data_IF_543412614627
#
_entry.id   IF_543412614627
#
_cell.length_a   1.000
_cell.length_b   1.000
_cell.length_c   1.000
_cell.angle_alpha   90.00
_cell.angle_beta   90.00
_cell.angle_gamma   90.00
#
_symmetry.space_group_name_H-M   'P 1'
#
loop_
_entity.id
_entity.type
_entity.pdbx_description
1 polymer ?
#
# COMPACT_ATOMS: atom_id res chain seq x y z
N UNK A 1 -7.39 15.95 10.80
CA UNK A 1 -7.54 17.02 10.19
C UNK A 1 -8.71 16.94 9.74
N UNK A 2 -9.79 18.01 10.38
CA UNK A 2 -11.23 18.18 9.66
C UNK A 2 -11.37 18.89 8.67
N UNK A 3 -12.51 18.36 7.96
CA UNK A 3 -12.66 19.62 7.18
C UNK A 3 -12.36 20.89 6.75
N UNK A 4 -13.16 21.82 7.89
CA UNK A 4 -12.69 22.94 8.50
C UNK A 4 -11.76 23.71 8.84
N UNK A 5 -10.92 22.35 8.79
CA UNK A 5 -9.00 23.07 9.29
C UNK A 5 -8.35 23.24 8.17
N UNK A 6 -8.50 22.30 7.07
CA UNK A 6 -8.70 21.82 5.67
C UNK A 6 -8.67 22.93 5.09
N UNK A 7 -9.75 23.77 5.23
CA UNK A 7 -10.62 24.61 4.22
C UNK A 7 -9.77 25.79 5.42
N UNK A 8 -9.45 26.06 6.12
CA UNK A 8 -8.92 27.38 6.45
C UNK A 8 -7.49 27.55 6.42
N UNK A 9 -6.58 26.51 6.24
CA UNK A 9 -5.40 26.45 5.57
C UNK A 9 -5.49 26.79 4.55
N UNK A 10 -6.52 26.36 3.48
CA UNK A 10 -6.42 26.99 1.81
C UNK A 10 -6.50 27.86 1.74
N UNK A 11 -7.61 28.68 2.68
CA UNK A 11 -7.96 29.80 2.08
C UNK A 11 -6.92 31.11 2.53
N UNK A 12 -6.30 30.77 3.57
CA UNK A 12 -5.07 31.63 4.71
C UNK A 12 -3.33 31.70 3.48
N UNK A 13 -3.31 30.12 3.36
CA UNK A 13 -2.17 30.04 3.08
C UNK A 13 -1.47 29.61 1.23
N UNK A 14 -2.75 29.09 0.60
CA UNK A 14 -2.93 28.70 -0.72
C UNK A 14 -3.94 29.93 -1.50
N UNK A 15 -5.01 30.14 -0.90
CA UNK A 15 -5.82 31.31 -2.17
C UNK A 15 -5.70 32.06 -1.77
N UNK A 16 -4.95 33.10 -0.53
CA UNK A 16 -4.40 33.97 -0.20
C UNK A 16 -4.38 35.06 -1.96
N UNK A 17 -4.32 36.54 -1.94
CA UNK A 17 -3.64 37.70 -2.85
C UNK A 17 -1.84 36.97 -2.81
N UNK A 18 -1.19 36.66 -2.26
CA UNK A 18 -0.04 36.03 -1.86
C UNK A 18 -0.03 34.34 -1.89
N UNK A 19 -0.92 34.02 -1.93
CA UNK A 19 -1.19 32.06 -1.78
C UNK A 19 -0.44 31.85 -3.24
N UNK A 20 0.09 30.76 -3.35
CA UNK A 20 0.77 29.97 -4.83
C UNK A 20 -0.99 29.92 -6.07
N UNK A 21 -1.99 29.95 -5.21
CA UNK A 21 -3.04 29.64 -6.28
C UNK A 21 -4.38 31.04 -5.55
N UNK A 22 -3.89 32.15 -6.20
CA UNK A 22 -4.93 33.04 -5.63
C UNK A 22 -6.21 33.03 -6.24
N UNK A 23 -7.37 33.63 -5.47
CA UNK A 23 -8.87 33.17 -5.47
C UNK A 23 -9.12 32.21 -5.73
N UNK A 24 -8.40 30.56 -5.69
CA UNK A 24 -9.01 29.56 -5.62
C UNK A 24 -10.11 29.09 -4.53
N UNK A 25 -10.64 28.17 -4.43
CA UNK A 25 -10.95 27.67 -3.71
C UNK A 25 -11.17 25.80 -3.63
N UNK A 26 -11.30 25.18 -2.56
CA UNK A 26 -11.36 23.78 -2.10
C UNK A 26 -12.52 23.25 -1.19
N UNK A 27 -12.95 22.35 -1.81
CA UNK A 27 -14.04 21.85 -1.40
C UNK A 27 -13.37 20.13 -0.64
N UNK A 28 -12.83 20.55 0.20
CA UNK A 28 -12.23 19.19 1.22
C UNK A 28 -12.70 18.17 1.43
N UNK A 29 -12.24 17.21 1.44
CA UNK A 29 -12.97 15.90 2.12
C UNK A 29 -11.62 15.15 2.90
N UNK A 30 -11.27 14.83 4.27
CA UNK A 30 -10.91 14.51 4.75
C UNK A 30 -10.77 12.82 4.40
N UNK A 31 -9.60 11.91 4.25
CA UNK A 31 -9.84 10.67 4.16
C UNK A 31 -8.71 9.66 5.53
N UNK A 32 -8.83 8.87 5.97
CA UNK A 32 -7.94 8.23 6.48
C UNK A 32 -6.57 8.47 6.25
N UNK A 33 -5.87 8.45 5.09
CA UNK A 33 -4.46 8.76 4.73
C UNK A 33 -4.69 10.13 4.15
N UNK A 34 -5.14 11.19 4.60
CA UNK A 34 -5.16 12.52 4.75
C UNK A 34 -6.26 13.21 4.07
N UNK A 35 -6.08 14.24 2.90
CA UNK A 35 -7.41 14.49 2.45
C UNK A 35 -7.06 14.74 0.66
N UNK A 36 -8.78 14.87 0.32
CA UNK A 36 -8.62 15.11 -1.22
C UNK A 36 -9.68 16.01 -1.25
N UNK A 37 -9.92 16.67 -2.67
CA UNK A 37 -11.16 17.61 -2.77
C UNK A 37 -10.98 18.31 -4.26
N UNK A 38 -11.82 18.63 -5.07
CA UNK A 38 -12.00 20.05 -5.74
C UNK A 38 -11.57 21.23 -5.58
N UNK A 39 -10.55 21.17 -6.32
CA UNK A 39 -9.98 22.83 -6.32
C UNK A 39 -10.82 23.72 -7.68
N UNK A 40 -11.52 24.91 -7.38
CA UNK A 40 -11.89 25.84 -8.60
C UNK A 40 -11.25 26.87 -8.42
N UNK A 41 -11.08 27.75 -9.80
CA UNK A 41 -10.56 28.66 -9.78
C UNK A 41 -9.25 28.65 -10.03
N UNK A 42 -8.24 27.62 -10.65
CA UNK A 42 -7.12 27.29 -10.95
C UNK A 42 -6.97 26.43 -12.10
N UNK A 43 -5.91 26.08 -12.68
CA UNK A 43 -5.80 24.74 -13.83
C UNK A 43 -4.81 23.95 -13.18
N UNK A 44 -4.99 22.55 -13.96
CA UNK A 44 -4.18 21.70 -13.79
C UNK A 44 -2.57 21.89 -13.76
N UNK A 45 -2.29 22.49 -14.49
CA UNK A 45 -0.99 23.30 -14.74
C UNK A 45 -0.21 24.14 -13.64
N UNK A 46 -1.30 24.80 -13.19
CA UNK A 46 -0.53 25.85 -11.91
C UNK A 46 -0.83 24.97 -10.85
N UNK A 47 -1.92 24.39 -10.60
CA UNK A 47 -1.86 23.24 -9.23
C UNK A 47 -0.65 22.54 -8.97
N UNK A 48 -0.44 21.51 -10.05
CA UNK A 48 0.61 20.65 -10.12
C UNK A 48 2.46 21.87 -9.82
N UNK A 49 2.11 22.93 -10.26
CA UNK A 49 3.57 24.21 -10.13
C UNK A 49 3.26 23.92 -8.29
N UNK A 50 2.20 24.57 -8.07
CA UNK A 50 2.00 24.40 -6.79
C UNK A 50 2.26 23.32 -5.48
N UNK A 51 2.36 22.35 -6.34
CA UNK A 51 2.20 20.77 -5.06
C UNK A 51 3.03 20.46 -4.41
N UNK A 52 4.37 21.16 -4.09
CA UNK A 52 5.70 21.33 -3.49
C UNK A 52 4.59 22.32 -1.96
N UNK A 53 4.12 23.42 -2.60
CA UNK A 53 3.97 24.67 -1.61
C UNK A 53 3.05 24.24 -1.05
N UNK A 54 1.63 23.33 -1.66
CA UNK A 54 0.85 23.00 -1.06
C UNK A 54 1.19 21.97 0.62
N UNK A 55 1.79 20.83 -0.01
CA UNK A 55 2.91 19.69 0.45
C UNK A 55 2.95 20.56 2.30
N UNK A 56 4.14 21.72 1.46
CA UNK A 56 4.43 22.58 2.92
C UNK A 56 3.49 23.10 4.09
N UNK A 57 2.47 24.33 3.57
CA UNK A 57 1.45 24.99 4.38
C UNK A 57 0.65 23.78 5.25
N UNK A 58 0.40 22.30 4.75
CA UNK A 58 0.17 21.34 5.66
C UNK A 58 1.06 20.69 6.13
N UNK A 59 2.23 20.94 5.88
CA UNK A 59 3.01 20.16 7.29
C UNK A 59 3.34 18.85 6.39
N UNK A 60 2.94 18.77 5.12
CA UNK A 60 3.27 17.23 4.42
C UNK A 60 4.54 16.92 3.82
N UNK A 61 4.76 15.59 3.98
CA UNK A 61 6.32 15.30 3.47
C UNK A 61 6.14 15.88 1.77
N UNK A 62 7.66 16.06 1.13
CA UNK A 62 7.91 16.61 -0.46
C UNK A 62 7.34 14.94 -1.55
N UNK A 63 6.57 15.28 -2.09
CA UNK A 63 5.53 14.43 -3.17
C UNK A 63 4.77 13.87 -2.82
N UNK A 64 4.03 13.86 -1.73
CA UNK A 64 2.49 13.45 -1.02
C UNK A 64 1.33 14.38 -1.80
N UNK A 65 1.81 15.62 -2.48
CA UNK A 65 0.29 15.77 -3.02
C UNK A 65 0.49 15.08 -4.43
N UNK A 66 -0.77 15.23 -5.15
CA UNK A 66 -0.97 14.37 -6.19
C UNK A 66 -2.27 15.43 -7.17
N UNK A 67 -1.84 15.93 -7.82
CA UNK A 67 -2.78 16.34 -9.22
C UNK A 67 -3.48 15.92 -10.17
N UNK A 68 -4.75 15.52 -9.95
CA UNK A 68 -5.41 15.37 -11.13
C UNK A 68 -6.33 15.86 -11.95
N UNK A 69 -6.51 16.41 -12.96
CA UNK A 69 -7.04 16.84 -14.46
C UNK A 69 -8.69 15.42 -13.86
N UNK A 70 -9.82 16.43 -14.06
CA UNK A 70 -11.25 15.98 -14.03
C UNK A 70 -11.93 15.93 -15.32
N UNK A 71 -12.86 15.53 -15.95
CA UNK A 71 -13.41 15.37 -17.09
C UNK A 71 -13.83 16.21 -17.77
N UNK A 72 -14.08 17.23 -16.62
CA UNK A 72 -14.70 18.68 -17.27
C UNK A 72 -13.80 19.59 -17.25
N UNK A 73 -12.18 19.43 -16.73
CA UNK A 73 -11.35 20.55 -16.80
C UNK A 73 -10.98 20.76 -15.70
N UNK A 74 -11.46 20.62 -14.88
CA UNK A 74 -11.12 21.02 -13.16
C UNK A 74 -10.39 20.49 -12.93
N UNK A 75 -9.95 20.91 -11.52
CA UNK A 75 -8.81 20.13 -10.42
C UNK A 75 -9.42 19.32 -9.52
N UNK A 76 -8.66 18.12 -9.37
CA UNK A 76 -8.51 17.36 -8.01
C UNK A 76 -7.73 17.10 -7.21
N UNK A 77 -7.53 17.51 -5.76
CA UNK A 77 -6.22 17.25 -5.58
C UNK A 77 -6.34 15.99 -4.33
N UNK A 78 -5.42 15.23 -4.60
CA UNK A 78 -4.88 14.39 -3.46
C UNK A 78 -3.91 14.63 -2.04
N UNK A 79 -3.95 14.75 -1.46
CA UNK A 79 -2.82 15.17 -0.52
C UNK A 79 -2.51 14.01 0.88
N UNK A 80 -1.69 13.33 0.59
CA UNK A 80 -1.48 12.12 1.74
C UNK A 80 -0.23 12.33 2.79
N UNK A 81 -0.32 11.78 4.06
CA UNK A 81 0.53 12.22 5.10
C UNK A 81 1.75 11.14 4.69
N UNK A 82 2.07 10.37 3.64
CA UNK A 82 3.01 9.72 3.25
C UNK A 82 3.17 9.56 1.88
N UNK A 83 5.11 9.88 1.48
CA UNK A 83 5.00 9.64 0.22
C UNK A 83 4.68 8.25 -0.66
N UNK A 84 4.86 7.52 0.60
CA UNK A 84 4.33 5.72 -0.16
C UNK A 84 2.87 5.55 -0.68
N UNK A 85 1.99 6.77 0.59
CA UNK A 85 0.35 6.61 -0.58
C UNK A 85 0.12 7.00 -1.26
N UNK A 86 0.87 8.17 -1.69
CA UNK A 86 0.81 8.99 -3.01
C UNK A 86 1.77 8.40 -4.06
N UNK A 87 2.95 7.44 -3.91
CA UNK A 87 3.89 6.78 -4.70
C UNK A 87 2.71 5.65 -5.52
N UNK A 88 1.81 4.66 -4.48
CA UNK A 88 0.83 3.95 -4.43
C UNK A 88 -0.26 4.10 -5.29
N UNK A 89 -0.99 5.54 -5.06
CA UNK A 89 -1.94 6.58 -6.23
C UNK A 89 -1.72 6.57 -7.55
N UNK A 90 -0.10 6.89 -7.60
CA UNK A 90 0.01 7.01 -9.28
C UNK A 90 0.48 5.64 -9.95
N UNK A 91 0.54 4.54 -9.07
CA UNK A 91 0.61 3.48 -10.01
C UNK A 91 -0.56 2.63 -9.88
N UNK A 92 -1.88 3.09 -8.75
CA UNK A 92 -2.97 2.78 -9.25
C UNK A 92 -3.79 4.12 -9.32
N UNK A 93 -4.16 4.97 -9.52
CA UNK A 93 -5.26 6.34 -9.84
C UNK A 93 -6.32 5.78 -9.14
N UNK A 94 -6.82 5.99 -7.74
CA UNK A 94 -7.90 6.26 -7.38
C UNK A 94 -8.90 7.40 -7.92
N UNK A 95 -9.87 7.24 -8.50
CA UNK A 95 -11.00 7.58 -9.08
C UNK A 95 -11.33 8.69 -8.06
N UNK A 96 -11.57 10.19 -9.00
CA UNK A 96 -11.73 11.36 -8.39
C UNK A 96 -13.55 10.46 -7.15
N UNK A 97 -13.28 11.32 -6.34
CA UNK A 97 -14.34 11.18 -5.26
C UNK A 97 -15.04 12.48 -4.75
N UNK A 98 -16.38 12.28 -4.91
CA UNK A 98 -17.60 13.25 -4.49
C UNK A 98 -17.69 12.99 -2.83
N UNK A 99 -17.65 12.12 -2.62
CA UNK A 99 -17.93 11.54 -0.82
C UNK A 99 -19.21 10.90 -0.84
N UNK A 100 -19.40 10.14 -1.41
CA UNK A 100 -20.47 9.26 -1.71
C UNK A 100 -20.22 7.95 -1.48
N UNK A 101 -18.58 7.50 -1.33
CA UNK A 101 -18.21 6.55 -1.45
C UNK A 101 -17.47 6.20 0.05
N UNK A 102 -17.78 6.84 0.98
CA UNK A 102 -17.64 6.82 2.64
C UNK A 102 -18.88 7.54 3.15
N UNK A 103 -19.69 7.41 2.95
CA UNK A 103 -21.34 7.52 3.90
C UNK A 103 -21.22 6.35 4.82
N UNK A 104 -20.89 5.34 4.69
CA UNK A 104 -21.22 4.18 5.11
C UNK A 104 -19.51 3.57 6.71
N UNK A 105 -18.11 4.58 6.51
CA UNK A 105 -17.22 3.65 7.53
C UNK A 105 -17.51 5.46 8.03
N UNK A 106 -17.57 4.84 9.56
CA UNK A 106 -17.71 5.61 10.49
C UNK A 106 -15.63 6.01 10.50
N UNK A 107 -15.50 7.19 10.31
CA UNK A 107 -14.40 8.03 10.19
C UNK A 107 -13.86 8.59 11.51
N UNK A 108 -13.67 7.93 12.68
CA UNK A 108 -13.16 8.38 13.82
C UNK A 108 -12.48 7.52 14.13
N UNK A 109 -11.27 6.77 14.00
CA UNK A 109 -10.66 5.55 14.47
C UNK A 109 -9.09 5.65 14.63
N UNK A 110 -8.29 6.31 15.13
CA UNK A 110 -7.18 6.36 15.39
C UNK A 110 -6.67 4.95 15.46
N UNK A 111 -6.45 4.09 14.00
CA UNK A 111 -5.62 2.83 13.92
C UNK A 111 -6.35 2.06 12.69
N UNK A 112 -5.62 1.09 12.47
CA UNK A 112 -5.70 0.27 11.32
C UNK A 112 -7.24 -0.28 11.47
N UNK A 113 -7.95 -0.19 10.35
CA UNK A 113 -9.90 -0.97 10.29
C UNK A 113 -8.98 -2.48 10.57
N UNK A 114 -10.12 -3.31 10.53
CA UNK A 114 -9.60 -4.92 9.87
C UNK A 114 -9.62 -4.90 8.83
N UNK A 115 -10.50 -3.89 7.84
CA UNK A 115 -10.77 -4.37 6.76
C UNK A 115 -9.45 -3.86 5.86
N UNK A 116 -8.16 -3.08 6.77
CA UNK A 116 -7.36 -2.68 5.90
C UNK A 116 -6.55 -4.02 5.92
N UNK A 117 -6.81 -4.67 7.15
CA UNK A 117 -5.37 -5.86 7.66
C UNK A 117 -6.24 -6.57 6.33
N UNK A 118 -7.33 -7.08 6.46
CA UNK A 118 -7.82 -7.93 5.24
C UNK A 118 -7.46 -8.06 3.41
N UNK A 119 -7.76 -6.65 3.29
CA UNK A 119 -6.93 -6.10 1.64
C UNK A 119 -5.32 -6.46 2.19
N UNK A 120 -4.59 -6.02 3.25
CA UNK A 120 -3.04 -6.29 2.91
C UNK A 120 -3.06 -7.64 2.76
N UNK A 121 -3.56 -8.89 3.50
CA UNK A 121 -3.66 -10.39 3.65
C UNK A 121 -3.68 -10.98 1.92
N UNK A 122 -4.56 -10.29 1.71
CA UNK A 122 -5.14 -11.00 -0.13
C UNK A 122 -4.05 -10.06 -0.86
N UNK A 123 -3.35 -8.85 -0.72
CA UNK A 123 -2.63 -8.87 -1.60
C UNK A 123 -1.37 -9.65 -1.35
N UNK A 124 -0.88 -9.85 0.00
CA UNK A 124 0.59 -10.63 0.33
C UNK A 124 0.08 -12.46 -0.70
N UNK A 125 -1.61 -12.63 0.38
CA UNK A 125 -1.41 -14.23 -0.41
C UNK A 125 -1.36 -14.21 -1.92
N UNK A 126 -2.10 -13.10 -2.39
CA UNK A 126 -1.44 -13.41 -4.49
C UNK A 126 -0.21 -12.97 -4.65
N UNK A 127 0.55 -12.43 -4.08
CA UNK A 127 1.83 -12.13 -4.25
C UNK A 127 2.78 -13.10 -3.77
N UNK A 128 2.70 -14.11 -2.64
CA UNK A 128 3.16 -15.00 -2.40
C UNK A 128 2.89 -16.49 -2.98
N UNK A 129 1.51 -16.30 -3.88
CA UNK A 129 1.06 -17.20 -4.69
C UNK A 129 2.25 -17.62 -6.20
N UNK A 130 2.09 -16.02 -6.82
CA UNK A 130 2.70 -16.08 -7.77
C UNK A 130 4.53 -15.95 -8.15
N UNK A 131 4.92 -15.90 -6.43
CA UNK A 131 6.24 -15.90 -6.11
C UNK A 131 6.63 -17.47 -6.19
N UNK A 132 6.11 -18.28 -5.29
CA UNK A 132 5.88 -19.24 -5.33
C UNK A 132 5.87 -20.37 -7.07
N UNK A 133 5.09 -19.49 -8.23
CA UNK A 133 5.34 -20.37 -9.23
C UNK A 133 6.24 -19.38 -10.09
N UNK A 134 6.41 -18.47 -9.67
CA UNK A 134 7.74 -18.13 -10.47
C UNK A 134 9.11 -18.87 -9.88
N UNK A 135 9.41 -19.07 -8.73
CA UNK A 135 10.49 -20.15 -8.08
C UNK A 135 10.34 -21.37 -8.73
N UNK A 136 9.00 -21.89 -8.47
CA UNK A 136 8.27 -23.44 -9.15
C UNK A 136 8.97 -23.53 -10.79
N UNK A 137 9.40 -22.73 -11.07
CA UNK A 137 9.27 -22.40 -13.13
C UNK A 137 8.22 -22.65 -13.75
N UNK A 138 7.45 -22.17 -13.30
CA UNK A 138 5.66 -22.14 -13.79
C UNK A 138 6.10 -20.69 -14.33
N UNK A 139 5.29 -20.45 -15.76
CA UNK A 139 5.90 -19.15 -16.55
C UNK A 139 4.21 -18.50 -15.84
N UNK A 140 5.00 -17.37 -15.52
CA UNK A 140 4.26 -15.85 -14.54
C UNK A 140 4.49 -14.81 -16.01
N UNK A 141 3.71 -14.04 -15.45
CA UNK A 141 3.38 -12.64 -16.21
C UNK A 141 4.52 -11.57 -15.58
N UNK A 142 5.24 -11.13 -15.79
CA UNK A 142 6.22 -10.49 -14.92
C UNK A 142 5.99 -9.31 -14.55
N UNK A 143 4.69 -8.53 -15.63
CA UNK A 143 4.28 -6.84 -15.60
C UNK A 143 3.40 -7.42 -14.55
N UNK A 144 2.47 -8.47 -14.36
CA UNK A 144 1.18 -8.51 -13.17
C UNK A 144 2.04 -8.83 -11.66
N UNK A 145 3.36 -9.48 -11.60
CA UNK A 145 4.23 -9.60 -10.85
C UNK A 145 4.85 -8.19 -10.02
N UNK A 146 5.28 -7.64 -10.72
CA UNK A 146 5.77 -6.38 -10.47
C UNK A 146 4.58 -5.72 -10.01
N UNK A 147 3.41 -5.28 -10.57
CA UNK A 147 2.55 -4.53 -10.05
C UNK A 147 2.07 -5.25 -9.05
N UNK A 148 1.90 -6.36 -9.06
CA UNK A 148 1.20 -7.02 -6.83
C UNK A 148 2.31 -6.66 -5.97
N UNK A 149 3.84 -6.44 -6.56
CA UNK A 149 4.69 -6.55 -5.58
C UNK A 149 4.58 -4.75 -4.82
N UNK A 150 4.39 -4.06 -6.04
CA UNK A 150 4.32 -2.63 -5.82
C UNK A 150 3.05 -2.29 -4.95
N UNK A 151 2.06 -3.13 -5.13
CA UNK A 151 0.82 -2.65 -4.16
C UNK A 151 1.48 -3.73 -3.02
N UNK A 152 1.88 -4.92 -2.39
CA UNK A 152 1.77 -5.21 -1.36
C UNK A 152 2.84 -4.01 -0.58
N UNK A 153 4.38 -4.06 -1.30
CA UNK A 153 4.81 -2.76 -0.33
C UNK A 153 3.87 -1.37 -0.48
N UNK A 154 3.34 -0.89 -0.97
CA UNK A 154 2.79 0.64 -0.68
C UNK A 154 1.65 -0.33 0.24
N UNK A 155 0.70 -1.29 0.52
CA UNK A 155 -0.10 -1.44 1.23
C UNK A 155 0.30 -1.49 3.01
N UNK A 156 1.47 -1.85 3.16
CA UNK A 156 2.68 -2.22 4.24
C UNK A 156 3.18 -1.00 4.34
N UNK A 157 3.09 0.16 4.05
CA UNK A 157 3.83 1.35 4.58
C UNK A 157 2.67 2.27 4.69
N UNK A 158 1.83 1.89 3.70
CA UNK A 158 0.39 2.71 4.26
C UNK A 158 -0.09 2.44 5.34
N UNK A 159 -0.38 0.87 5.99
CA UNK A 159 -0.85 0.12 7.31
C UNK A 159 -0.05 0.94 8.16
N UNK A 160 1.72 0.87 8.10
CA UNK A 160 2.41 1.38 8.65
C UNK A 160 2.35 2.89 9.55
N UNK A 161 1.17 3.33 9.02
CA UNK A 161 1.04 4.76 9.35
C UNK A 161 0.19 5.07 10.45
N UNK A 162 -0.63 3.66 10.81
CA UNK A 162 -1.70 3.36 11.76
C UNK A 162 -1.33 2.68 12.33
N UNK A 163 -0.27 1.83 12.29
CA UNK A 163 -0.35 0.42 12.61
C UNK A 163 1.17 -0.17 13.44
N UNK A 164 1.70 -1.00 14.51
CA UNK A 164 2.81 -1.03 14.80
C UNK A 164 3.65 -2.14 13.70
N UNK A 165 4.46 -1.55 13.95
CA UNK A 165 5.12 -3.29 12.49
C UNK A 165 5.17 -4.41 12.99
N UNK A 166 5.51 -4.82 13.86
CA UNK A 166 5.37 -6.29 14.63
C UNK A 166 4.23 -7.05 13.97
N UNK A 167 2.95 -6.31 14.15
CA UNK A 167 1.47 -6.96 13.42
C UNK A 167 1.24 -6.99 11.96
N UNK A 168 1.89 -6.17 11.43
CA UNK A 168 2.43 -6.60 9.86
C UNK A 168 3.30 -7.15 9.50
N UNK A 169 4.23 -7.65 10.22
CA UNK A 169 5.49 -8.54 10.28
C UNK A 169 4.68 -9.59 10.26
N UNK A 170 4.05 -9.91 11.24
CA UNK A 170 3.44 -11.10 11.87
C UNK A 170 2.38 -12.07 10.77
N UNK A 171 1.34 -10.60 10.15
CA UNK A 171 0.68 -10.69 8.97
C UNK A 171 1.08 -11.55 8.26
N UNK A 172 2.14 -10.63 7.61
CA UNK A 172 2.81 -11.35 6.27
C UNK A 172 3.82 -12.54 6.41
N UNK A 173 4.22 -13.04 7.72
CA UNK A 173 4.64 -14.29 7.93
C UNK A 173 3.80 -15.33 7.80
N UNK A 174 2.53 -15.40 8.75
CA UNK A 174 1.20 -16.05 8.27
C UNK A 174 0.79 -16.38 7.29
N UNK A 175 1.11 -15.23 6.50
CA UNK A 175 0.56 -15.79 4.84
C UNK A 175 1.89 -16.56 4.42
N UNK A 176 2.98 -16.42 4.90
CA UNK A 176 4.38 -17.12 4.30
C UNK A 176 4.60 -16.74 3.04
N UNK A 177 5.06 -15.29 3.04
CA UNK A 177 5.58 -14.05 1.97
C UNK A 177 6.98 -14.44 2.73
N UNK A 178 8.24 -15.15 1.49
CA UNK A 178 9.37 -15.10 1.90
C UNK A 178 10.07 -13.27 1.80
N UNK A 179 10.97 -13.55 2.65
CA UNK A 179 12.12 -12.30 2.87
C UNK A 179 12.68 -12.22 1.48
N UNK A 180 13.16 -13.52 0.67
CA UNK A 180 12.98 -12.98 -0.58
C UNK A 180 12.41 -12.42 -1.89
N UNK A 181 11.10 -12.52 -1.67
CA UNK A 181 10.11 -12.10 -2.33
C UNK A 181 9.57 -10.56 -2.03
N UNK A 182 10.32 -9.93 -1.04
CA UNK A 182 9.67 -8.42 -0.52
C UNK A 182 11.34 -7.58 -0.95
N UNK A 183 11.08 -6.17 -1.38
CA UNK A 183 12.07 -5.24 -1.18
C UNK A 183 12.77 -4.44 0.06
N UNK A 184 14.23 -4.31 0.08
CA UNK A 184 14.60 -4.09 1.34
C UNK A 184 14.48 -3.26 2.02
N UNK A 185 13.37 -2.07 1.81
CA UNK A 185 12.71 -1.13 2.57
C UNK A 185 11.94 -1.92 3.20
N UNK A 186 11.11 -2.63 2.73
CA UNK A 186 9.98 -3.18 3.72
C UNK A 186 10.98 -3.98 4.68
N UNK A 187 11.96 -4.89 4.27
CA UNK A 187 12.21 -5.85 4.85
C UNK A 187 12.63 -4.83 6.21
N UNK A 188 13.40 -3.68 5.84
CA UNK A 188 14.08 -2.64 7.38
C UNK A 188 13.50 -2.42 7.71
N UNK A 189 11.83 -1.69 7.53
CA UNK A 189 10.73 -1.16 7.82
C UNK A 189 9.90 -1.92 8.74
N UNK A 190 10.07 -3.52 8.51
CA UNK A 190 8.98 -4.48 9.81
C UNK A 190 10.00 -5.04 10.52
N UNK A 191 11.46 -4.96 10.44
CA UNK A 191 12.53 -5.69 10.77
C UNK A 191 12.16 -7.34 10.63
N UNK A 192 12.20 -7.86 9.31
CA UNK A 192 11.63 -8.80 8.80
C UNK A 192 12.52 -9.77 8.69
N UNK A 193 12.54 -10.78 9.45
CA UNK A 193 13.54 -12.29 9.71
C UNK A 193 14.10 -12.45 8.09
N UNK A 194 15.20 -12.26 8.02
CA UNK A 194 16.03 -12.59 7.13
C UNK A 194 16.78 -13.70 7.39
N UNK A 195 16.20 -15.13 7.29
CA UNK A 195 16.87 -16.36 7.52
C UNK A 195 15.98 -17.19 8.34
N UNK A 196 15.72 -18.35 7.81
CA UNK A 196 15.02 -19.10 8.21
C UNK A 196 13.17 -18.41 8.35
N UNK A 197 12.86 -19.46 7.33
CA UNK A 197 11.50 -19.32 7.93
C UNK A 197 10.71 -20.25 8.91
N UNK A 198 9.96 -19.77 10.06
CA UNK A 198 9.69 -20.46 11.63
C UNK A 198 8.50 -21.92 10.50
N UNK A 199 9.49 -23.54 10.65
CA UNK A 199 8.11 -24.41 10.30
C UNK A 199 7.40 -23.82 10.93
N UNK A 200 6.06 -24.20 9.79
CA UNK A 200 4.71 -24.56 10.02
C UNK A 200 4.72 -25.13 11.43
N UNK A 201 3.55 -24.89 12.41
CA UNK A 201 3.82 -25.93 13.50
C UNK A 201 3.07 -27.17 12.85
N UNK A 202 3.81 -27.74 12.95
CA UNK A 202 3.43 -29.84 12.84
C UNK A 202 2.37 -30.02 13.76
N UNK A 203 1.02 -30.26 12.98
CA UNK A 203 0.12 -30.26 13.99
C UNK A 203 0.69 -31.73 14.47
N UNK A 204 0.29 -31.68 15.89
CA UNK A 204 0.79 -32.33 17.01
C UNK A 204 -0.64 -34.09 16.42
N UNK A 205 0.43 -34.89 16.68
CA UNK A 205 -0.53 -36.02 16.42
C UNK A 205 -0.93 -36.75 15.14
N UNK A 206 0.18 -37.18 14.50
CA UNK A 206 -0.03 -38.76 13.33
C UNK A 206 1.60 -39.26 13.82
N UNK A 207 1.14 -40.32 14.47
CA UNK A 207 2.36 -41.20 14.83
C UNK A 207 2.76 -42.43 13.49
N UNK A 208 3.87 -41.98 12.48
CA UNK A 208 4.34 -42.96 11.55
C UNK A 208 5.52 -43.28 12.20
N UNK A 209 4.55 -44.85 12.45
CA UNK A 209 5.70 -45.97 12.98
C UNK A 209 6.20 -46.34 11.23
N UNK A 210 7.96 -46.76 11.91
CA UNK A 210 8.75 -47.16 10.86
C UNK A 210 8.65 -48.27 10.78
N UNK A 211 7.79 -49.00 9.01
CA UNK A 211 7.71 -49.77 8.51
C UNK A 211 8.90 -50.73 8.74
N UNK A 212 10.07 -51.14 9.15
CA UNK A 212 11.17 -52.04 8.86
C UNK A 212 10.65 -53.45 8.39
N UNK A 213 10.72 -53.32 6.47
CA UNK A 213 10.69 -54.55 5.87
C UNK A 213 10.37 -53.88 5.04
N UNK A 214 11.80 -53.07 3.84
CA UNK A 214 11.72 -53.98 2.80
C UNK A 214 12.83 -53.29 1.84
N UNK A 215 14.31 -54.35 2.59
CA UNK A 215 15.05 -54.80 0.60
C UNK A 215 15.25 -54.00 -0.37
N UNK A 216 16.30 -53.37 0.10
CA UNK A 216 17.03 -52.95 -1.27
C UNK A 216 17.66 -53.91 -2.14
N UNK A 217 17.03 -53.63 -3.60
CA UNK A 217 17.15 -55.04 -4.35
C UNK A 217 17.92 -53.60 -5.43
N UNK A 218 19.26 -53.55 -5.35
CA UNK A 218 19.80 -53.29 -6.54
C UNK A 218 20.30 -54.50 -7.78
N UNK A 219 20.10 -54.81 -8.96
CA UNK A 219 20.53 -55.72 -10.02
C UNK A 219 20.13 -55.17 -10.76
N UNK A 220 20.81 -54.78 -11.83
CA UNK A 220 20.63 -54.66 -13.10
C UNK A 220 22.45 -54.78 -13.84
N UNK A 221 22.53 -56.44 -14.65
CA UNK A 221 23.51 -56.80 -15.02
C UNK A 221 24.08 -55.31 -16.73
N UNK A 222 24.37 -54.93 -16.67
CA UNK A 222 24.39 -54.30 -17.84
C UNK A 222 25.59 -55.39 -18.52
N UNK A 223 25.64 -55.63 -19.87
CA UNK A 223 25.99 -56.41 -21.01
C UNK A 223 27.54 -55.40 -21.39
N UNK A 224 28.33 -56.55 -21.40
CA UNK A 224 29.49 -56.05 -22.01
C UNK A 224 30.91 -57.32 -22.34
#
# INVERSE_FOLDING_TARGET
MERAEIVAVWTREIASVWGPLPDSSLDAMPTPHGWCGHVAGTTPQLALAAAEQIAEAYGLPARSVIVQQTDGGGVFLWAYRTPSAADYHRQWPQPVIDGSEFTDVARSGSGSSLLDYVRLTEMARKHQAEWRDLRGGRPVDIQRFTRRLALLRAGVFDILARSRPAQVRELLLRVGVPAESLPDDVLRALDYPIGNLPTIPRARGVAFAPDRDRTDRIAAPGQG
#
